data_IF_033185211825
#
_entry.id   IF_033185211825
#
_cell.length_a   1.000
_cell.length_b   1.000
_cell.length_c   1.000
_cell.angle_alpha   90.00
_cell.angle_beta   90.00
_cell.angle_gamma   90.00
#
_symmetry.space_group_name_H-M   'P 1'
#
loop_
_entity.id
_entity.type
_entity.pdbx_description
1 polymer ?
#
# COMPACT_ATOMS: atom_id res chain seq x y z
N UNK A 1 16.39 14.79 -35.70
CA UNK A 1 15.85 14.00 -33.73
C UNK A 1 17.09 13.54 -33.59
N UNK A 2 17.43 13.94 -32.02
CA UNK A 2 18.57 13.42 -31.20
C UNK A 2 17.98 12.12 -30.07
N UNK A 3 17.95 10.65 -30.43
CA UNK A 3 17.70 9.72 -29.50
C UNK A 3 18.67 9.54 -28.27
N UNK A 4 18.12 9.77 -27.37
CA UNK A 4 18.48 10.07 -25.89
C UNK A 4 18.60 8.57 -25.47
N UNK A 5 19.88 7.88 -25.62
CA UNK A 5 20.14 6.85 -24.54
C UNK A 5 20.34 7.20 -23.12
N UNK A 6 19.88 6.78 -22.52
CA UNK A 6 19.82 6.30 -20.83
C UNK A 6 20.84 5.49 -20.74
N UNK A 7 21.65 5.54 -20.36
CA UNK A 7 23.35 4.76 -19.36
C UNK A 7 23.16 4.99 -18.43
N UNK A 8 22.93 3.87 -17.19
CA UNK A 8 23.36 4.07 -16.32
C UNK A 8 24.67 3.90 -15.72
N UNK A 9 25.32 4.62 -14.83
CA UNK A 9 26.39 5.25 -14.25
C UNK A 9 26.73 4.37 -13.59
N UNK A 10 27.26 3.19 -13.91
CA UNK A 10 27.88 2.39 -12.96
C UNK A 10 29.63 2.66 -12.26
N UNK A 11 29.45 3.18 -11.13
CA UNK A 11 31.23 3.53 -10.78
C UNK A 11 31.60 2.15 -10.71
N UNK A 12 32.59 2.18 -11.40
CA UNK A 12 34.02 0.78 -11.15
C UNK A 12 34.94 1.47 -10.56
N UNK A 13 35.13 1.26 -8.81
CA UNK A 13 36.40 1.18 -8.19
C UNK A 13 36.69 -0.18 -8.00
N UNK A 14 38.31 -0.26 -9.55
CA UNK A 14 38.71 -1.51 -9.98
C UNK A 14 39.88 -1.30 -7.78
N UNK A 15 39.71 -2.72 -7.51
CA UNK A 15 41.32 -3.00 -7.11
C UNK A 15 41.53 -4.43 -6.98
N UNK A 16 42.32 -5.00 -7.36
CA UNK A 16 42.87 -6.17 -7.57
C UNK A 16 43.61 -6.66 -6.19
N UNK A 17 42.96 -7.82 -6.34
CA UNK A 17 44.23 -8.77 -5.58
C UNK A 17 44.01 -10.15 -5.40
N UNK A 18 44.20 -11.51 -6.01
CA UNK A 18 44.62 -12.60 -5.76
C UNK A 18 44.14 -13.63 -4.77
N UNK A 19 43.24 -14.34 -4.55
CA UNK A 19 43.73 -15.63 -5.08
C UNK A 19 42.45 -16.93 -4.65
N UNK A 20 42.76 -18.08 -5.32
CA UNK A 20 42.35 -19.52 -5.26
C UNK A 20 40.78 -20.39 -4.68
N UNK A 21 40.13 -20.67 -5.72
CA UNK A 21 39.72 -21.55 -5.47
C UNK A 21 38.85 -22.15 -4.29
N UNK A 22 37.58 -22.49 -4.70
CA UNK A 22 36.69 -23.22 -4.36
C UNK A 22 34.97 -23.71 -4.79
N UNK A 23 34.62 -24.45 -5.50
CA UNK A 23 33.80 -25.07 -6.55
C UNK A 23 32.52 -25.22 -5.16
N UNK A 24 31.66 -24.44 -5.19
CA UNK A 24 30.42 -25.09 -4.38
C UNK A 24 29.26 -24.63 -5.55
N UNK A 25 28.64 -25.69 -6.28
CA UNK A 25 27.39 -25.59 -6.92
C UNK A 25 26.28 -25.70 -6.12
N UNK A 26 25.72 -24.51 -6.72
CA UNK A 26 24.19 -24.08 -5.94
C UNK A 26 23.89 -25.51 -6.65
N UNK A 27 22.93 -26.27 -5.90
CA UNK A 27 21.73 -27.17 -6.23
C UNK A 27 20.14 -26.51 -6.18
N UNK A 28 19.59 -26.81 -7.05
CA UNK A 28 18.49 -25.80 -6.95
C UNK A 28 17.34 -26.05 -5.70
N UNK A 29 16.63 -25.16 -5.50
CA UNK A 29 15.78 -26.15 -4.57
C UNK A 29 13.94 -26.29 -4.82
N UNK A 30 14.55 -27.46 -6.00
CA UNK A 30 12.92 -28.06 -6.19
C UNK A 30 13.46 -29.61 -5.28
N UNK A 31 14.38 -30.37 -5.57
CA UNK A 31 15.25 -31.34 -4.48
C UNK A 31 14.92 -31.20 -2.83
N UNK A 32 15.01 -30.39 -2.54
CA UNK A 32 14.30 -30.07 -1.47
C UNK A 32 13.24 -30.23 -1.08
N UNK A 33 12.18 -29.75 -1.69
CA UNK A 33 10.92 -30.43 -1.64
C UNK A 33 10.40 -31.55 -1.87
N UNK A 34 11.02 -32.29 -2.79
CA UNK A 34 10.56 -33.73 -3.17
C UNK A 34 11.27 -34.18 -1.98
N UNK A 35 12.05 -33.95 -1.37
CA UNK A 35 12.74 -35.05 -0.32
C UNK A 35 12.01 -34.61 1.15
N UNK A 36 11.56 -33.95 1.43
CA UNK A 36 10.69 -33.46 2.35
C UNK A 36 9.20 -34.41 2.68
N UNK A 37 8.46 -34.51 1.29
CA UNK A 37 7.49 -35.18 0.79
C UNK A 37 7.98 -36.67 1.35
N UNK A 38 9.15 -37.13 1.01
CA UNK A 38 9.25 -38.56 0.67
C UNK A 38 9.49 -38.67 2.44
N UNK A 39 10.51 -37.80 2.87
CA UNK A 39 10.56 -38.13 4.63
C UNK A 39 9.25 -38.32 5.38
N UNK A 40 8.33 -37.43 4.96
CA UNK A 40 7.25 -37.36 6.07
C UNK A 40 6.36 -38.79 5.58
N UNK A 41 6.48 -39.66 3.97
CA UNK A 41 5.84 -40.59 4.38
C UNK A 41 6.62 -41.52 4.83
N UNK A 42 7.48 -41.57 4.81
CA UNK A 42 8.39 -42.73 5.43
C UNK A 42 8.58 -42.51 7.26
N UNK A 43 8.52 -41.27 7.65
CA UNK A 43 8.49 -41.43 9.48
C UNK A 43 6.90 -41.57 9.71
N UNK A 44 5.84 -41.19 8.82
CA UNK A 44 4.55 -42.02 8.88
C UNK A 44 4.46 -43.58 8.96
N UNK A 45 5.24 -44.22 7.96
CA UNK A 45 4.88 -45.50 7.77
C UNK A 45 5.48 -46.57 8.88
N UNK A 46 6.72 -45.45 9.33
CA UNK A 46 7.66 -45.86 10.61
C UNK A 46 6.64 -45.70 11.90
N UNK A 47 6.37 -44.64 12.39
CA UNK A 47 4.96 -44.88 13.64
C UNK A 47 3.62 -45.83 14.13
N UNK A 48 3.51 -46.21 12.49
CA UNK A 48 2.42 -47.80 12.08
C UNK A 48 2.86 -48.76 12.11
N UNK A 49 3.94 -49.15 12.71
CA UNK A 49 4.80 -50.70 12.71
C UNK A 49 4.71 -51.22 13.97
N UNK A 50 4.19 -52.02 13.73
CA UNK A 50 4.14 -52.59 15.49
C UNK A 50 5.63 -53.12 15.97
N UNK A 51 6.39 -53.67 15.20
CA UNK A 51 7.69 -53.13 15.79
C UNK A 51 8.73 -52.41 16.47
N UNK A 52 8.18 -51.52 17.18
CA UNK A 52 9.30 -50.57 18.05
C UNK A 52 9.85 -51.07 19.40
N UNK A 53 10.63 -51.82 19.01
CA UNK A 53 11.67 -52.51 19.64
C UNK A 53 12.99 -51.09 20.23
N UNK A 54 13.12 -50.87 21.09
CA UNK A 54 14.37 -49.91 21.40
C UNK A 54 15.49 -49.29 19.75
N UNK A 55 15.24 -48.28 19.44
CA UNK A 55 16.09 -47.49 18.58
C UNK A 55 16.51 -46.45 19.52
N UNK A 56 18.05 -46.54 20.24
CA UNK A 56 18.40 -45.74 20.11
C UNK A 56 18.57 -44.40 19.15
N UNK A 57 18.05 -43.88 19.65
CA UNK A 57 18.49 -42.35 18.77
C UNK A 57 19.60 -41.68 18.55
N UNK A 58 20.65 -42.10 18.01
CA UNK A 58 22.10 -41.34 18.17
C UNK A 58 21.89 -39.80 17.94
N UNK A 59 22.75 -39.32 19.18
CA UNK A 59 22.75 -37.84 19.15
C UNK A 59 22.70 -37.05 17.75
N UNK A 60 23.22 -37.89 16.79
CA UNK A 60 23.49 -37.36 15.41
C UNK A 60 21.97 -36.94 14.70
N UNK A 61 20.85 -37.92 14.51
CA UNK A 61 20.05 -37.93 14.39
C UNK A 61 18.66 -36.56 15.07
N UNK A 62 19.01 -36.76 16.44
CA UNK A 62 18.56 -35.28 17.26
C UNK A 62 18.99 -33.88 17.00
N UNK A 63 20.02 -34.55 17.13
CA UNK A 63 20.89 -32.88 15.97
C UNK A 63 20.38 -32.36 14.62
N UNK A 64 20.15 -33.32 13.90
CA UNK A 64 19.59 -33.06 12.65
C UNK A 64 17.85 -33.00 12.51
N UNK A 65 17.56 -33.68 13.32
CA UNK A 65 15.69 -33.11 13.22
C UNK A 65 15.84 -31.80 13.77
N UNK A 66 16.74 -31.20 14.93
CA UNK A 66 16.28 -30.39 15.42
C UNK A 66 16.67 -29.01 14.73
N UNK A 67 18.08 -29.26 14.46
CA UNK A 67 18.63 -28.37 12.94
C UNK A 67 17.33 -27.88 12.16
N UNK A 68 16.71 -29.19 11.46
CA UNK A 68 15.54 -29.11 10.32
C UNK A 68 14.55 -28.67 10.91
N UNK A 69 13.95 -28.63 12.27
CA UNK A 69 13.00 -28.20 13.04
C UNK A 69 13.24 -26.38 13.27
N UNK A 70 14.65 -26.03 13.75
CA UNK A 70 15.10 -24.54 13.57
C UNK A 70 14.88 -23.92 12.03
N UNK A 71 15.56 -24.83 11.33
CA UNK A 71 15.40 -24.28 9.79
C UNK A 71 13.93 -24.00 9.38
N UNK A 72 13.21 -24.73 9.74
CA UNK A 72 11.75 -24.55 9.12
C UNK A 72 10.94 -23.43 10.07
N UNK A 73 11.70 -23.60 11.61
CA UNK A 73 10.97 -22.55 12.50
C UNK A 73 11.45 -20.77 11.80
N UNK A 74 12.87 -20.82 11.12
CA UNK A 74 13.34 -19.86 10.58
C UNK A 74 12.97 -19.43 9.57
N UNK A 75 12.27 -20.60 8.37
CA UNK A 75 11.80 -20.22 7.20
C UNK A 75 10.33 -19.95 7.71
N UNK A 76 9.72 -20.26 8.42
CA UNK A 76 8.18 -19.89 9.00
C UNK A 76 8.21 -18.15 9.73
N UNK A 77 9.86 -18.08 10.23
CA UNK A 77 9.76 -16.35 10.52
C UNK A 77 10.02 -15.40 9.37
N UNK A 78 10.33 -16.07 8.39
CA UNK A 78 11.32 -15.58 7.16
C UNK A 78 9.49 -15.01 6.11
N UNK A 79 8.21 -15.13 6.58
CA UNK A 79 7.56 -15.20 5.62
C UNK A 79 6.08 -14.66 6.45
N UNK A 80 6.92 -13.75 8.17
CA UNK A 80 5.45 -12.95 8.35
C UNK A 80 5.66 -11.65 7.69
N UNK A 81 4.97 -11.40 6.67
CA UNK A 81 4.55 -9.97 6.20
C UNK A 81 3.37 -9.87 5.45
N UNK A 82 2.74 -9.01 5.52
CA UNK A 82 1.93 -8.88 5.09
C UNK A 82 1.22 -8.91 3.57
N UNK A 83 0.35 -9.72 2.71
CA UNK A 83 0.18 -9.46 1.75
C UNK A 83 -1.10 -8.97 0.75
N UNK A 84 -0.06 -8.14 -0.66
CA UNK A 84 -0.80 -7.33 -1.49
C UNK A 84 -1.36 -7.66 -2.69
N UNK A 85 -2.45 -7.58 -2.85
CA UNK A 85 -2.25 -8.22 -4.54
C UNK A 85 -3.43 -7.14 -5.23
N UNK A 86 -3.31 -6.54 -6.47
CA UNK A 86 -4.35 -6.16 -7.05
C UNK A 86 -5.29 -6.78 -8.07
N UNK A 87 -6.61 -6.75 -7.82
CA UNK A 87 -7.27 -7.98 -8.74
C UNK A 87 -8.13 -6.94 -9.69
N UNK A 88 -7.90 -7.01 -10.99
CA UNK A 88 -8.41 -6.31 -12.08
C UNK A 88 -9.25 -7.36 -12.70
N UNK A 89 -10.62 -7.56 -13.37
CA UNK A 89 -11.41 -8.50 -14.35
C UNK A 89 -10.71 -7.84 -15.67
N UNK A 90 -10.94 -8.66 -16.54
CA UNK A 90 -11.06 -8.47 -18.00
C UNK A 90 -12.16 -7.34 -18.46
N UNK A 91 -11.14 -6.19 -19.19
CA UNK A 91 -12.12 -5.46 -19.74
C UNK A 91 -13.70 -5.73 -20.70
N UNK A 92 -13.83 -7.18 -20.89
CA UNK A 92 -15.31 -7.59 -21.82
C UNK A 92 -16.47 -8.18 -20.68
N UNK A 93 -17.41 -8.06 -20.80
CA UNK A 93 -18.47 -8.75 -20.41
C UNK A 93 -19.45 -7.35 -19.79
N UNK A 94 -20.42 -7.75 -18.70
CA UNK A 94 -21.18 -6.67 -17.65
C UNK A 94 -20.31 -6.37 -16.63
N UNK A 95 -21.11 -5.68 -15.79
CA UNK A 95 -20.18 -5.43 -14.58
C UNK A 95 -20.53 -6.36 -13.75
N UNK A 96 -21.56 -6.88 -14.08
CA UNK A 96 -22.12 -8.05 -12.88
C UNK A 96 -21.26 -9.55 -13.46
N UNK A 97 -20.69 -9.44 -14.74
CA UNK A 97 -19.70 -10.57 -14.98
C UNK A 97 -18.20 -10.38 -14.28
N UNK A 98 -18.07 -8.65 -13.83
CA UNK A 98 -17.01 -8.52 -13.76
C UNK A 98 -16.85 -8.43 -12.08
N UNK A 99 -17.87 -8.50 -11.65
CA UNK A 99 -17.84 -8.67 -10.10
C UNK A 99 -18.14 -10.11 -9.70
N UNK A 100 -18.38 -11.33 -10.71
CA UNK A 100 -18.51 -12.65 -10.32
C UNK A 100 -16.86 -13.01 -10.40
N UNK A 101 -16.94 -12.56 -11.47
CA UNK A 101 -15.13 -12.79 -12.08
C UNK A 101 -14.45 -12.41 -10.57
N UNK A 102 -14.29 -11.14 -10.18
CA UNK A 102 -13.70 -10.81 -8.79
C UNK A 102 -13.83 -11.39 -7.39
N UNK A 103 -15.38 -12.19 -7.20
CA UNK A 103 -15.93 -12.95 -6.15
C UNK A 103 -14.84 -14.32 -6.47
N UNK A 104 -14.99 -14.71 -7.62
CA UNK A 104 -14.13 -16.11 -7.36
C UNK A 104 -13.17 -16.09 -7.66
N UNK A 105 -12.07 -14.76 -8.12
CA UNK A 105 -10.59 -14.46 -7.96
C UNK A 105 -9.97 -14.55 -6.30
N UNK A 106 -10.98 -13.54 -6.02
CA UNK A 106 -10.87 -13.43 -4.70
C UNK A 106 -11.06 -14.41 -3.55
N UNK A 107 -11.92 -15.04 -3.55
CA UNK A 107 -12.14 -16.41 -2.78
C UNK A 107 -11.10 -17.31 -3.24
N UNK A 108 -10.68 -17.73 -4.48
CA UNK A 108 -9.32 -18.51 -4.75
C UNK A 108 -8.38 -18.22 -3.48
N UNK A 109 -7.92 -16.68 -3.75
CA UNK A 109 -6.63 -15.90 -2.79
C UNK A 109 -6.78 -15.96 -1.55
N UNK A 110 -8.38 -15.93 -1.20
CA UNK A 110 -8.34 -16.17 0.31
C UNK A 110 -7.92 -17.78 0.78
N UNK A 111 -8.75 -18.41 -0.17
CA UNK A 111 -8.31 -19.88 0.24
C UNK A 111 -6.71 -20.33 0.16
N UNK A 112 -6.15 -19.78 -0.48
CA UNK A 112 -4.77 -20.06 -0.84
C UNK A 112 -3.91 -19.02 0.56
N UNK A 113 -4.37 -17.98 0.98
CA UNK A 113 -3.67 -17.22 2.31
C UNK A 113 -4.58 -17.78 3.07
N UNK A 114 -5.56 -18.42 3.30
CA UNK A 114 -5.98 -19.56 4.44
C UNK A 114 -4.92 -20.57 5.34
N UNK A 115 -4.28 -20.92 3.93
CA UNK A 115 -3.46 -21.79 3.97
C UNK A 115 -1.90 -21.72 4.79
N UNK A 116 -1.65 -20.21 4.27
CA UNK A 116 -0.88 -19.71 5.37
C UNK A 116 -1.06 -18.72 6.66
N UNK A 117 -1.98 -19.18 6.88
CA UNK A 117 -3.00 -18.48 8.29
C UNK A 117 -3.26 -17.05 8.37
N UNK A 118 -2.74 -16.65 6.94
CA UNK A 118 -4.09 -15.28 6.42
C UNK A 118 -4.83 -15.04 6.24
N UNK A 119 -5.54 -13.67 6.80
CA UNK A 119 -7.36 -12.95 6.70
C UNK A 119 -7.18 -11.84 6.16
N UNK A 120 -8.19 -11.74 5.54
CA UNK A 120 -8.80 -10.83 4.85
C UNK A 120 -8.20 -9.40 5.93
N UNK A 121 -7.48 -8.61 5.61
CA UNK A 121 -7.80 -7.40 6.54
C UNK A 121 -7.91 -6.37 6.16
N UNK A 122 -8.36 -5.56 4.77
CA UNK A 122 -8.31 -4.56 4.21
C UNK A 122 -8.64 -4.76 2.34
N UNK A 123 -9.59 -4.01 2.14
CA UNK A 123 -10.06 -4.03 0.65
C UNK A 123 -10.17 -2.76 0.13
N UNK A 124 -9.85 -2.08 -0.75
CA UNK A 124 -9.86 -0.47 -1.51
C UNK A 124 -10.75 -0.83 -3.08
N UNK A 125 -11.48 -0.71 -2.56
CA UNK A 125 -12.48 -0.90 -4.31
C UNK A 125 -12.64 0.70 -4.94
N UNK A 126 -12.08 0.20 -6.51
CA UNK A 126 -11.75 1.61 -7.20
C UNK A 126 -13.18 1.10 -8.36
N UNK A 127 -13.92 2.04 -8.54
CA UNK A 127 -14.77 2.09 -9.47
C UNK A 127 -14.72 3.20 -10.42
N UNK A 128 -15.11 2.77 -11.54
CA UNK A 128 -15.41 3.79 -12.77
C UNK A 128 -16.29 4.95 -13.15
N UNK A 129 -17.56 4.57 -11.94
CA UNK A 129 -18.26 5.18 -12.64
C UNK A 129 -19.77 4.74 -11.24
N UNK A 130 -19.14 5.19 -9.69
CA UNK A 130 -19.99 5.04 -8.57
C UNK A 130 -21.48 4.87 -8.41
N UNK A 131 -21.99 5.87 -9.48
CA UNK A 131 -23.26 6.32 -9.47
C UNK A 131 -24.53 4.65 -10.02
N UNK A 132 -23.53 4.73 -10.97
CA UNK A 132 -24.08 3.86 -11.86
C UNK A 132 -23.99 1.95 -11.45
N UNK A 133 -22.99 2.11 -10.49
CA UNK A 133 -22.13 0.46 -9.99
C UNK A 133 -22.22 -0.11 -8.53
N UNK A 134 -22.38 1.43 -7.84
CA UNK A 134 -22.57 1.08 -5.99
C UNK A 134 -23.61 0.16 -5.93
N UNK A 135 -25.29 0.07 -6.74
CA UNK A 135 -25.83 -0.58 -6.09
C UNK A 135 -25.42 -2.25 -6.03
N UNK A 136 -25.16 -2.58 -7.77
CA UNK A 136 -24.93 -3.51 -8.47
C UNK A 136 -23.73 -4.42 -7.46
N UNK A 137 -23.10 -3.57 -6.96
CA UNK A 137 -21.72 -4.35 -6.12
C UNK A 137 -22.10 -4.28 -5.00
N UNK A 138 -23.57 -3.31 -3.92
CA UNK A 138 -23.75 -4.02 -2.76
C UNK A 138 -24.65 -5.07 -2.86
N UNK A 139 -25.23 -5.40 -3.62
CA UNK A 139 -26.09 -6.57 -4.10
C UNK A 139 -25.15 -8.01 -4.49
N UNK A 140 -23.36 -7.80 -4.90
CA UNK A 140 -23.08 -9.14 -5.01
C UNK A 140 -22.78 -10.00 -4.17
N UNK A 141 -22.74 -11.24 -4.30
CA UNK A 141 -21.95 -12.01 -3.51
C UNK A 141 -20.26 -11.71 -2.98
N UNK A 142 -19.37 -10.91 -3.74
CA UNK A 142 -18.42 -9.96 -3.99
C UNK A 142 -18.58 -9.48 -2.44
N UNK A 143 -19.47 -8.88 -2.83
CA UNK A 143 -19.79 -7.44 -1.16
C UNK A 143 -20.50 -8.44 0.20
N UNK A 144 -21.19 -9.17 -0.22
CA UNK A 144 -22.66 -9.84 0.79
C UNK A 144 -21.26 -10.77 1.61
N UNK A 145 -19.78 -11.42 1.06
CA UNK A 145 -19.12 -12.42 1.38
C UNK A 145 -17.97 -12.60 2.32
N UNK A 146 -17.03 -10.88 1.16
CA UNK A 146 -16.18 -10.94 2.05
C UNK A 146 -15.87 -10.01 2.50
N UNK A 147 -16.64 -8.33 1.61
CA UNK A 147 -16.55 -6.83 2.05
C UNK A 147 -17.02 -6.30 2.99
N UNK A 148 -18.39 -6.73 3.29
CA UNK A 148 -19.23 -5.89 4.39
C UNK A 148 -19.30 -5.92 5.87
N UNK A 149 -17.93 -7.32 5.96
CA UNK A 149 -17.25 -7.35 7.08
C UNK A 149 -16.11 -7.10 7.28
N UNK A 150 -15.47 -6.70 6.33
CA UNK A 150 -13.51 -6.19 6.47
C UNK A 150 -13.39 -4.62 6.47
N UNK A 151 -12.47 -4.87 6.83
CA UNK A 151 -11.93 -2.63 6.60
C UNK A 151 -12.04 -2.45 5.10
N UNK A 152 -12.98 -1.90 4.69
CA UNK A 152 -12.74 -1.59 3.25
C UNK A 152 -13.15 0.03 2.57
N UNK A 153 -12.74 0.64 1.76
CA UNK A 153 -13.13 1.71 1.20
C UNK A 153 -13.12 1.80 -0.17
N UNK A 154 -14.73 2.56 -0.92
CA UNK A 154 -14.98 3.13 -2.20
C UNK A 154 -14.18 3.87 -2.69
N UNK A 155 -13.76 3.97 -3.62
CA UNK A 155 -13.54 5.49 -4.32
C UNK A 155 -14.04 5.61 -5.75
N UNK A 156 -14.52 6.26 -6.81
CA UNK A 156 -14.09 6.40 -7.82
C UNK A 156 -12.84 7.28 -8.26
N UNK A 157 -12.50 6.10 -8.88
CA UNK A 157 -11.27 6.54 -9.65
C UNK A 157 -10.71 5.14 -10.43
N UNK A 158 -11.06 5.79 -11.93
CA UNK A 158 -11.34 5.05 -13.30
C UNK A 158 -10.11 4.26 -13.18
N UNK A 159 -9.89 2.75 -13.02
CA UNK A 159 -8.73 2.25 -13.25
C UNK A 159 -8.64 1.96 -14.89
N UNK A 160 -7.47 2.52 -15.26
CA UNK A 160 -7.38 3.11 -16.85
C UNK A 160 -6.97 1.43 -17.38
N UNK A 161 -6.83 0.49 -17.10
CA UNK A 161 -6.86 -0.95 -17.89
C UNK A 161 -8.29 -1.21 -18.28
N UNK A 162 -9.26 -0.36 -17.88
CA UNK A 162 -10.28 -1.00 -18.87
C UNK A 162 -11.46 -1.16 -17.99
N UNK A 163 -10.84 -2.07 -16.68
CA UNK A 163 -11.46 -2.92 -15.96
C UNK A 163 -12.93 -2.47 -15.53
N UNK A 164 -13.18 -1.11 -15.05
CA UNK A 164 -14.31 -0.86 -14.44
C UNK A 164 -14.16 -0.86 -13.12
N UNK A 165 -13.81 -1.86 -12.39
CA UNK A 165 -13.63 -2.16 -10.95
C UNK A 165 -12.47 -2.91 -10.97
N UNK A 166 -11.36 -2.48 -9.79
CA UNK A 166 -10.29 -3.07 -9.50
C UNK A 166 -10.62 -2.99 -7.72
N UNK A 167 -9.83 -3.99 -7.55
CA UNK A 167 -9.57 -4.39 -5.68
C UNK A 167 -7.43 -4.32 -5.33
N UNK A 168 -7.91 -3.44 -4.60
CA UNK A 168 -6.27 -3.44 -3.99
C UNK A 168 -6.64 -4.24 -2.49
N UNK A 169 -6.03 -5.42 -2.44
CA UNK A 169 -6.33 -6.06 -1.03
C UNK A 169 -5.07 -6.96 -0.08
N UNK A 170 -5.74 -6.68 0.88
CA UNK A 170 -4.33 -6.97 1.71
C UNK A 170 -4.77 -8.11 2.64
N UNK A 171 -4.05 -9.11 2.65
CA UNK A 171 -4.41 -10.05 3.86
C UNK A 171 -2.61 -10.27 4.75
N UNK A 172 -3.25 -10.63 5.85
CA UNK A 172 -2.30 -10.78 7.21
C UNK A 172 -2.45 -12.03 7.99
N UNK A 173 -1.17 -11.93 8.45
CA UNK A 173 -0.85 -13.71 9.75
C UNK A 173 -0.92 -12.80 11.00
N UNK A 174 -0.17 -11.22 11.03
CA UNK A 174 -0.09 -10.51 12.42
C UNK A 174 -1.26 -9.73 12.66
N UNK A 175 -1.99 -9.77 13.85
CA UNK A 175 -2.79 -9.54 14.42
C UNK A 175 -2.26 -8.44 15.18
N UNK A 176 -2.02 -7.34 14.99
CA UNK A 176 -1.78 -5.91 15.38
C UNK A 176 -2.92 -5.13 15.43
N UNK A 177 -3.50 -4.65 16.56
CA UNK A 177 -4.58 -3.86 16.43
C UNK A 177 -4.46 -2.85 14.99
N UNK A 178 -5.24 -2.14 14.48
CA UNK A 178 -5.51 -1.63 13.23
C UNK A 178 -6.70 -1.23 13.15
N UNK A 179 -7.45 -0.03 13.08
CA UNK A 179 -8.72 1.06 13.14
C UNK A 179 -8.56 1.64 11.58
N UNK A 180 -9.77 0.74 10.85
CA UNK A 180 -9.31 1.54 9.44
C UNK A 180 -11.60 2.28 9.62
N UNK A 181 -11.06 3.78 9.60
CA UNK A 181 -12.52 4.00 9.46
C UNK A 181 -12.65 4.54 7.62
N UNK A 182 -13.39 4.71 7.20
CA UNK A 182 -13.73 5.12 6.21
C UNK A 182 -15.13 6.24 5.91
N UNK A 183 -15.03 7.27 6.09
CA UNK A 183 -15.85 8.63 6.35
C UNK A 183 -16.71 9.39 5.54
N UNK A 184 -18.10 8.98 5.08
CA UNK A 184 -18.55 9.52 3.98
C UNK A 184 -19.71 10.93 4.49
N UNK A 185 -19.94 11.44 3.96
CA UNK A 185 -21.33 12.18 4.21
C UNK A 185 -22.89 11.77 3.59
N UNK A 186 -23.53 11.67 4.35
CA UNK A 186 -25.07 11.27 3.14
C UNK A 186 -25.13 12.79 2.32
N UNK A 187 -26.14 12.36 1.64
CA UNK A 187 -26.50 13.62 0.33
C UNK A 187 -27.32 15.01 1.48
N UNK A 188 -27.78 14.83 2.47
CA UNK A 188 -28.06 15.62 3.34
C UNK A 188 -27.45 16.70 3.69
N UNK A 189 -26.03 16.20 4.38
CA UNK A 189 -25.26 16.67 4.89
C UNK A 189 -24.14 17.22 4.33
N UNK A 190 -24.06 16.94 3.00
CA UNK A 190 -22.99 17.54 2.31
C UNK A 190 -23.89 19.01 1.22
N UNK A 191 -25.06 18.43 1.19
CA UNK A 191 -25.99 19.77 0.73
C UNK A 191 -25.64 20.95 1.07
N UNK A 192 -25.53 22.20 0.16
CA UNK A 192 -25.60 23.42 0.76
C UNK A 192 -23.87 23.75 1.74
N UNK A 193 -22.87 22.93 2.10
CA UNK A 193 -21.97 23.04 1.97
C UNK A 193 -20.34 22.89 1.36
N UNK A 194 -19.57 23.75 1.81
CA UNK A 194 -17.87 23.95 0.73
C UNK A 194 -17.27 22.77 1.14
N UNK A 195 -16.31 22.47 0.65
CA UNK A 195 -15.16 21.69 0.45
C UNK A 195 -14.64 21.96 2.45
N UNK A 196 -14.44 23.08 3.24
CA UNK A 196 -14.33 23.12 4.11
C UNK A 196 -14.77 22.83 5.29
N UNK A 197 -16.01 22.71 4.79
CA UNK A 197 -16.97 22.70 5.91
C UNK A 197 -17.53 20.94 6.28
N UNK A 198 -17.71 20.56 4.88
CA UNK A 198 -17.13 19.13 4.94
C UNK A 198 -16.19 18.40 5.36
N UNK A 199 -15.26 18.66 5.37
CA UNK A 199 -13.56 18.47 5.58
C UNK A 199 -13.85 18.65 7.38
N UNK A 200 -14.16 19.61 7.62
CA UNK A 200 -14.30 19.71 9.11
C UNK A 200 -15.11 18.85 9.73
N UNK A 201 -16.92 18.36 8.99
CA UNK A 201 -17.36 17.72 9.09
C UNK A 201 -16.75 16.03 9.70
N UNK A 202 -16.17 15.93 8.63
CA UNK A 202 -15.54 14.49 8.42
C UNK A 202 -14.26 14.92 9.31
N UNK A 203 -13.85 15.25 10.05
CA UNK A 203 -12.58 15.16 10.99
C UNK A 203 -13.55 15.38 12.00
N UNK A 204 -14.40 15.72 12.76
CA UNK A 204 -14.75 16.17 14.23
C UNK A 204 -15.64 14.62 13.95
N UNK A 205 -16.27 14.12 13.47
CA UNK A 205 -16.60 12.34 12.99
C UNK A 205 -15.48 11.66 13.82
N UNK A 206 -14.38 11.56 13.20
CA UNK A 206 -13.41 10.72 13.32
C UNK A 206 -13.04 11.21 14.42
N UNK A 207 -12.39 11.92 14.99
CA UNK A 207 -12.20 12.52 16.17
C UNK A 207 -13.29 11.95 17.51
N UNK A 208 -14.53 12.12 17.41
CA UNK A 208 -15.79 11.30 18.38
C UNK A 208 -15.75 10.39 18.68
N UNK A 209 -14.81 9.22 17.07
CA UNK A 209 -15.00 7.92 17.10
C UNK A 209 -13.81 6.96 18.01
N UNK A 210 -12.75 8.35 17.87
CA UNK A 210 -11.59 7.94 18.46
C UNK A 210 -11.80 8.05 20.19
N UNK A 211 -11.84 9.12 20.31
CA UNK A 211 -11.90 9.81 21.57
C UNK A 211 -12.55 8.87 22.77
N UNK A 212 -13.73 7.89 22.24
CA UNK A 212 -14.56 7.14 23.12
C UNK A 212 -13.45 5.69 23.23
N UNK A 213 -12.43 5.51 23.05
CA UNK A 213 -11.40 4.51 23.30
C UNK A 213 -10.29 5.13 24.05
N UNK A 214 -10.02 6.56 24.18
CA UNK A 214 -9.13 7.16 24.63
C UNK A 214 -8.01 7.59 24.15
N UNK A 215 -8.31 7.49 22.16
CA UNK A 215 -7.39 7.68 21.18
C UNK A 215 -7.24 9.27 20.82
N UNK A 216 -5.84 9.47 20.28
CA UNK A 216 -6.48 11.01 20.05
C UNK A 216 -5.67 10.95 18.80
N UNK A 217 -5.48 12.01 17.67
CA UNK A 217 -5.45 12.14 16.29
C UNK A 217 -3.87 12.45 16.29
N UNK A 218 -3.50 12.64 17.17
CA UNK A 218 -1.81 13.35 17.43
C UNK A 218 -0.91 11.81 18.21
N UNK A 219 -1.48 11.47 18.68
CA UNK A 219 -0.83 9.91 19.04
C UNK A 219 -1.19 8.93 17.98
N UNK A 220 -2.45 8.30 17.58
CA UNK A 220 -2.94 7.07 17.20
C UNK A 220 -2.95 7.58 15.56
N UNK A 221 -3.43 8.50 14.76
CA UNK A 221 -3.75 8.71 13.44
C UNK A 221 -2.82 8.63 12.60
N UNK A 222 -2.21 7.05 11.78
CA UNK A 222 -0.88 7.43 11.25
C UNK A 222 -1.13 7.67 9.60
N UNK A 223 -1.91 7.75 9.17
CA UNK A 223 -2.51 7.64 7.62
C UNK A 223 -3.63 8.32 7.11
N UNK A 224 -3.99 9.25 6.70
CA UNK A 224 -4.94 9.71 5.49
C UNK A 224 -4.85 9.62 3.85
N UNK A 225 -6.12 9.11 3.74
CA UNK A 225 -6.53 9.32 2.25
C UNK A 225 -7.49 10.40 1.69
N UNK A 226 -7.39 11.42 1.53
CA UNK A 226 -8.66 12.48 1.00
C UNK A 226 -9.01 12.63 -0.01
N UNK A 227 -10.17 11.85 -0.53
CA UNK A 227 -10.59 12.41 -2.46
C UNK A 227 -10.99 13.32 -1.89
N UNK A 228 -10.92 13.91 -3.17
CA UNK A 228 -11.27 15.60 -3.53
C UNK A 228 -12.44 15.84 -4.79
N UNK A 229 -13.75 15.48 -4.94
CA UNK A 229 -14.95 15.49 -5.88
C UNK A 229 -13.89 17.14 -6.60
N UNK A 230 -13.71 17.10 -8.04
CA UNK A 230 -13.55 18.36 -8.62
C UNK A 230 -12.50 18.66 -7.89
N UNK A 231 -11.25 18.35 -7.74
CA UNK A 231 -10.07 18.89 -6.76
C UNK A 231 -9.47 20.06 -7.22
N UNK A 232 -9.01 20.92 -8.83
CA UNK A 232 -9.02 22.03 -9.08
C UNK A 232 -9.63 23.14 -8.75
N UNK A 233 -11.12 22.81 -7.90
CA UNK A 233 -11.96 23.71 -7.17
C UNK A 233 -11.80 23.66 -5.63
N UNK A 234 -11.79 22.25 -5.16
CA UNK A 234 -12.15 22.07 -4.23
C UNK A 234 -11.24 21.98 -2.67
N UNK A 235 -9.97 21.92 -3.48
CA UNK A 235 -8.67 21.68 -2.61
C UNK A 235 -8.73 22.59 -1.83
N UNK A 236 -8.45 23.65 -1.85
CA UNK A 236 -7.54 24.75 -1.00
C UNK A 236 -8.86 24.79 0.25
N UNK A 237 -10.04 24.51 0.14
CA UNK A 237 -10.75 24.11 1.22
C UNK A 237 -10.91 23.03 2.14
N UNK A 238 -10.57 21.97 1.45
CA UNK A 238 -9.78 20.54 2.00
C UNK A 238 -8.50 21.18 2.49
N UNK A 239 -7.65 21.75 2.51
CA UNK A 239 -6.05 21.94 2.86
C UNK A 239 -6.41 23.14 4.09
N UNK A 240 -7.54 24.35 3.90
CA UNK A 240 -7.67 25.34 5.27
C UNK A 240 -8.30 24.25 6.27
N UNK A 241 -9.35 23.68 5.99
CA UNK A 241 -9.98 22.98 7.53
C UNK A 241 -9.04 21.81 7.61
N UNK A 242 -8.53 21.03 7.08
CA UNK A 242 -7.37 20.12 7.42
C UNK A 242 -6.19 20.94 8.19
N UNK A 243 -5.52 22.16 7.90
CA UNK A 243 -4.32 22.31 8.68
C UNK A 243 -4.86 23.01 10.27
N UNK A 244 -6.36 23.86 10.21
CA UNK A 244 -6.87 23.88 11.45
C UNK A 244 -7.55 23.32 11.93
N UNK A 245 -7.88 21.62 11.97
CA UNK A 245 -8.48 21.18 12.32
C UNK A 245 -6.55 20.26 12.86
N UNK A 246 -6.24 20.13 12.43
CA UNK A 246 -4.33 19.58 12.70
C UNK A 246 -3.49 20.43 13.93
N UNK A 247 -4.04 21.98 13.49
CA UNK A 247 -3.49 22.95 14.61
C UNK A 247 -4.17 22.44 16.12
N UNK A 248 -5.29 22.48 15.91
CA UNK A 248 -6.41 22.09 17.30
C UNK A 248 -6.31 20.87 17.56
N UNK A 249 -5.65 19.84 17.03
CA UNK A 249 -5.20 18.33 17.74
C UNK A 249 -3.64 18.18 18.23
N UNK A 250 -3.21 19.11 18.37
CA UNK A 250 -1.57 19.51 18.54
C UNK A 250 -0.71 18.98 17.64
N UNK A 251 -1.22 17.98 16.03
CA UNK A 251 -0.24 18.70 14.89
C UNK A 251 0.16 19.66 13.92
N UNK A 252 1.18 19.90 14.16
CA UNK A 252 2.06 20.97 13.99
C UNK A 252 3.53 20.87 13.21
N UNK A 253 4.15 21.89 12.73
CA UNK A 253 5.31 21.49 12.60
C UNK A 253 6.58 21.55 13.23
N UNK A 254 6.16 22.08 14.60
CA UNK A 254 6.83 22.02 15.85
C UNK A 254 6.82 20.47 16.41
N UNK A 255 5.83 19.69 16.41
CA UNK A 255 5.53 18.00 16.92
C UNK A 255 5.60 17.68 15.53
N UNK A 256 4.80 17.09 14.65
CA UNK A 256 4.74 16.37 13.32
C UNK A 256 3.20 16.18 13.11
N UNK A 257 3.24 16.20 11.56
CA UNK A 257 2.16 15.77 10.95
C UNK A 257 1.59 13.99 10.59
N UNK A 258 1.07 14.30 9.89
CA UNK A 258 1.12 12.21 9.25
C UNK A 258 1.03 11.88 8.10
N UNK A 259 1.36 11.12 7.59
CA UNK A 259 1.21 10.51 5.68
C UNK A 259 0.31 10.58 5.75
N UNK A 260 0.13 11.40 4.15
CA UNK A 260 -1.38 11.82 4.15
C UNK A 260 -1.63 11.71 2.18
N UNK A 261 -2.30 11.36 1.68
CA UNK A 261 -2.49 11.44 0.19
C UNK A 261 -3.79 12.57 -0.22
N UNK A 262 -3.94 13.75 -1.00
CA UNK A 262 -4.84 14.39 -1.43
C UNK A 262 -4.67 14.28 -2.80
N UNK A 263 -6.13 13.58 -3.25
CA UNK A 263 -6.20 13.09 -4.63
C UNK A 263 -7.71 13.15 -5.03
N UNK A 264 -7.92 13.78 -6.93
CA UNK A 264 -9.20 13.41 -7.35
C UNK A 264 -9.80 12.26 -6.49
N UNK A 265 -10.96 11.73 -6.32
CA UNK A 265 -11.74 10.96 -6.42
C UNK A 265 -12.95 11.50 -6.03
N UNK A 266 -14.25 10.47 -6.03
CA UNK A 266 -15.21 10.85 -5.86
C UNK A 266 -16.24 9.56 -5.05
N UNK A 267 -17.66 10.18 -4.70
CA UNK A 267 -18.42 8.89 -4.13
C UNK A 267 -19.69 8.99 -4.97
N UNK A 268 -20.47 7.97 -4.93
CA UNK A 268 -21.98 8.01 -5.26
C UNK A 268 -22.36 9.18 -4.69
N UNK A 269 -22.37 9.75 -3.47
CA UNK A 269 -23.18 10.52 -2.53
C UNK A 269 -23.13 12.21 -3.37
N UNK A 270 -24.33 12.59 -3.78
CA UNK A 270 -24.54 13.77 -4.15
C UNK A 270 -24.03 14.96 -3.72
N UNK A 271 -23.49 15.97 -4.16
CA UNK A 271 -22.87 17.31 -3.11
C UNK A 271 -21.45 17.12 -2.35
N UNK A 272 -21.40 15.70 -2.14
CA UNK A 272 -20.38 15.00 -0.93
C UNK A 272 -18.83 15.57 -2.29
N UNK A 273 -17.96 16.83 -1.59
CA UNK A 273 -16.85 16.77 -2.20
C UNK A 273 -15.69 16.54 -1.88
N UNK A 274 -15.89 15.94 -0.58
CA UNK A 274 -14.70 15.23 0.12
C UNK A 274 -15.55 13.89 0.95
N UNK A 275 -14.08 13.06 0.68
CA UNK A 275 -14.57 11.65 1.53
C UNK A 275 -12.94 11.02 1.78
N UNK A 276 -12.88 10.83 3.33
CA UNK A 276 -11.25 10.68 4.04
C UNK A 276 -11.45 9.30 4.52
N UNK A 277 -10.57 8.53 4.52
CA UNK A 277 -10.13 7.51 4.89
C UNK A 277 -9.00 7.84 6.31
N UNK A 278 -9.08 7.40 7.23
CA UNK A 278 -8.37 7.25 8.18
C UNK A 278 -7.42 5.53 8.62
N UNK A 279 -6.18 5.54 8.70
CA UNK A 279 -5.67 4.66 9.52
C UNK A 279 -5.26 4.92 10.81
N UNK A 280 -5.97 4.05 11.79
CA UNK A 280 -5.02 4.67 13.32
C UNK A 280 -4.53 3.09 13.91
N UNK A 281 -3.72 3.27 14.62
CA UNK A 281 -3.61 2.11 15.52
C UNK A 281 -3.30 2.51 16.83
N UNK A 282 -4.06 1.84 17.79
CA UNK A 282 -4.56 2.14 18.90
C UNK A 282 -3.44 2.17 19.99
N UNK A 283 -2.50 0.98 19.86
CA UNK A 283 -1.32 0.44 20.73
C UNK A 283 0.17 1.63 20.33
N UNK A 284 -0.14 2.19 19.68
CA UNK A 284 1.34 2.60 18.68
C UNK A 284 2.56 4.04 19.64
N UNK A 285 3.19 4.05 19.89
CA UNK A 285 3.46 4.87 20.78
C UNK A 285 5.18 6.12 19.93
N UNK A 286 5.06 7.03 20.43
CA UNK A 286 5.71 8.10 19.24
C UNK A 286 7.18 7.50 19.00
N UNK A 287 7.94 6.79 20.02
CA UNK A 287 8.97 5.69 19.78
C UNK A 287 8.99 4.94 18.60
N UNK A 288 7.52 4.36 18.12
CA UNK A 288 7.75 3.52 16.94
C UNK A 288 7.80 3.92 15.62
N UNK A 289 7.24 5.35 15.90
CA UNK A 289 7.10 6.37 14.53
C UNK A 289 9.01 7.14 14.49
N UNK A 290 8.69 7.03 12.91
CA UNK A 290 9.79 8.02 12.31
C UNK A 290 9.16 8.53 10.91
N UNK A 291 8.99 9.57 11.14
CA UNK A 291 8.53 10.96 10.11
C UNK A 291 9.17 11.17 8.80
N UNK A 292 9.57 10.24 7.49
CA UNK A 292 10.34 10.38 6.93
C UNK A 292 10.28 11.28 5.91
N UNK A 293 12.18 12.04 5.90
CA UNK A 293 12.22 13.41 5.35
C UNK A 293 13.54 12.84 4.17
N UNK A 294 13.73 13.92 3.11
CA UNK A 294 14.42 13.68 1.52
C UNK A 294 14.44 15.19 1.49
N UNK A 295 15.17 15.97 2.55
CA UNK A 295 15.57 17.21 2.25
C UNK A 295 16.31 17.67 0.92
N UNK A 296 17.39 16.44 0.53
CA UNK A 296 17.70 17.11 -0.52
C UNK A 296 17.16 16.81 -2.27
N UNK A 297 15.72 16.13 -1.93
CA UNK A 297 14.92 16.15 -2.97
C UNK A 297 13.51 16.64 -2.74
N UNK A 298 13.20 16.69 -1.55
CA UNK A 298 11.73 17.18 -1.36
C UNK A 298 11.81 18.12 -0.20
N UNK A 299 11.47 19.64 -0.23
CA UNK A 299 11.02 20.31 0.78
C UNK A 299 9.86 19.91 1.96
N UNK A 300 9.88 20.00 3.19
CA UNK A 300 9.26 20.13 4.27
C UNK A 300 7.57 20.75 3.83
N UNK A 301 6.74 20.06 3.94
CA UNK A 301 5.37 20.37 3.09
C UNK A 301 4.87 21.75 4.05
N UNK A 302 5.19 21.98 5.19
CA UNK A 302 4.66 23.05 5.85
C UNK A 302 5.16 24.25 5.29
N UNK A 303 5.96 24.45 4.41
CA UNK A 303 7.12 25.10 4.10
C UNK A 303 5.98 25.96 2.82
N UNK A 304 5.36 25.30 2.31
CA UNK A 304 4.11 25.46 1.49
C UNK A 304 2.84 25.47 1.77
N UNK A 305 2.40 25.55 2.69
CA UNK A 305 0.76 25.17 3.00
C UNK A 305 0.52 24.37 3.11
N UNK A 306 0.79 23.24 3.44
CA UNK A 306 0.45 22.05 3.64
C UNK A 306 0.96 21.05 4.58
N UNK A 307 -0.14 20.75 5.41
CA UNK A 307 -0.15 19.97 6.81
C UNK A 307 0.00 18.40 6.12
N UNK A 308 1.28 17.65 5.87
CA UNK A 308 1.48 16.25 5.89
C UNK A 308 3.05 16.03 5.83
N UNK A 309 3.11 14.78 7.06
CA UNK A 309 4.39 14.15 6.21
C UNK A 309 4.54 13.10 5.06
N UNK A 310 5.73 13.53 4.17
CA UNK A 310 6.24 13.24 3.47
C UNK A 310 6.10 11.20 3.04
N UNK A 311 5.61 11.06 4.73
CA UNK A 311 5.91 9.55 5.04
C UNK A 311 6.15 9.23 6.43
N UNK A 312 5.68 7.87 6.58
CA UNK A 312 5.68 7.30 7.94
C UNK A 312 6.30 6.01 8.21
N UNK A 313 7.37 5.52 9.34
CA UNK A 313 7.75 4.68 9.15
C UNK A 313 7.19 4.07 10.77
N UNK A 314 6.70 3.25 10.52
CA UNK A 314 6.34 2.59 11.81
C UNK A 314 7.12 1.02 12.15
N UNK A 315 7.12 0.82 13.10
CA UNK A 315 8.12 -0.41 14.19
C UNK A 315 7.17 -0.90 14.62
N UNK A 316 6.81 -2.13 13.98
CA UNK A 316 5.55 -2.87 14.49
C UNK A 316 6.36 -4.36 15.48
N UNK A 317 5.83 -4.84 15.82
CA UNK A 317 6.91 -5.93 16.89
C UNK A 317 6.90 -6.78 15.84
N UNK A 318 6.61 -7.24 14.61
CA UNK A 318 7.22 -8.20 13.42
C UNK A 318 7.79 -7.61 12.46
N UNK A 319 7.25 -6.34 12.05
CA UNK A 319 8.44 -5.64 10.99
C UNK A 319 7.92 -4.18 10.93
N UNK A 320 8.24 -3.60 9.96
CA UNK A 320 8.17 -2.06 9.90
C UNK A 320 7.66 -1.81 9.03
N UNK A 321 6.42 -0.96 8.49
CA UNK A 321 6.15 -0.16 7.82
C UNK A 321 5.99 1.15 7.24
N UNK A 322 6.14 1.14 5.96
CA UNK A 322 6.47 2.52 5.65
C UNK A 322 4.99 3.02 4.95
N UNK A 323 4.54 3.62 5.18
CA UNK A 323 3.77 4.60 4.74
C UNK A 323 3.93 6.05 3.60
N UNK A 324 4.25 5.99 2.56
CA UNK A 324 4.70 6.99 1.78
C UNK A 324 3.72 7.61 0.91
N UNK A 325 3.41 8.89 1.38
CA UNK A 325 2.37 10.21 1.17
C UNK A 325 2.44 10.47 -0.80
N UNK A 326 1.37 10.49 -1.25
CA UNK A 326 1.06 10.90 -2.60
C UNK A 326 2.35 12.10 -3.18
N UNK A 327 3.42 11.54 -3.81
CA UNK A 327 4.67 12.11 -4.50
C UNK A 327 4.37 12.40 -5.74
N UNK A 328 4.85 13.30 -6.13
CA UNK A 328 4.83 13.92 -7.57
C UNK A 328 6.24 14.42 -7.88
N UNK A 329 6.17 14.61 -9.46
CA UNK A 329 7.93 15.60 -9.99
C UNK A 329 8.05 16.79 -9.18
N UNK A 330 8.87 16.72 -7.90
CA UNK A 330 8.65 18.08 -7.16
C UNK A 330 10.05 18.01 -6.89
N UNK A 331 11.46 19.26 -7.08
CA UNK A 331 12.55 19.68 -6.30
C UNK A 331 12.41 19.54 -4.58
N UNK A 332 13.51 20.30 -4.39
CA UNK A 332 13.49 20.47 -2.76
C UNK A 332 12.87 21.80 -2.26
N UNK A 333 13.03 22.44 -3.34
CA UNK A 333 12.35 24.14 -3.35
C UNK A 333 11.16 24.24 -3.45
N UNK A 334 10.46 22.38 -3.67
CA UNK A 334 8.81 22.94 -3.64
C UNK A 334 8.14 23.35 -5.25
N UNK A 335 8.93 23.15 -6.47
CA UNK A 335 8.84 23.56 -7.45
C UNK A 335 8.06 22.06 -8.20
N UNK A 336 7.27 22.41 -9.49
CA UNK A 336 7.15 21.26 -10.47
C UNK A 336 8.21 21.18 -11.43
N UNK A 337 8.81 20.38 -11.06
CA UNK A 337 10.14 19.61 -12.67
C UNK A 337 9.27 18.92 -13.51
N UNK A 338 9.71 19.38 -14.86
CA UNK A 338 9.85 18.38 -15.86
C UNK A 338 8.12 19.08 -16.19
N UNK A 339 7.29 20.01 -16.11
CA UNK A 339 6.42 20.08 -16.65
C UNK A 339 5.76 19.42 -17.96
N UNK A 340 4.73 19.47 -18.03
CA UNK A 340 4.08 18.66 -19.59
C UNK A 340 5.09 17.40 -20.14
N UNK A 341 6.13 16.68 -19.07
CA UNK A 341 6.89 15.26 -19.93
C UNK A 341 6.67 14.13 -18.74
N UNK A 342 5.03 13.44 -19.17
CA UNK A 342 5.13 12.58 -17.96
C UNK A 342 5.92 11.60 -17.68
N UNK A 343 6.74 11.21 -18.53
CA UNK A 343 8.34 10.23 -18.54
C UNK A 343 9.26 10.66 -17.75
N UNK A 344 9.80 11.92 -18.00
CA UNK A 344 10.62 12.68 -16.69
C UNK A 344 9.82 12.91 -15.35
N UNK A 345 8.26 13.27 -15.55
CA UNK A 345 8.14 13.20 -13.99
C UNK A 345 7.74 11.89 -13.43
N UNK A 346 7.56 10.89 -14.61
CA UNK A 346 7.31 9.35 -13.51
C UNK A 346 8.94 9.35 -12.77
N UNK A 347 9.70 9.30 -13.38
CA UNK A 347 11.26 9.28 -13.25
C UNK A 347 11.98 10.28 -12.39
N UNK A 348 11.15 11.02 -12.26
CA UNK A 348 11.53 12.22 -10.73
C UNK A 348 11.06 11.70 -9.47
N UNK A 349 9.61 11.49 -9.85
CA UNK A 349 8.99 10.86 -8.50
C UNK A 349 9.27 9.71 -8.27
N UNK A 350 10.06 8.62 -8.63
CA UNK A 350 10.50 7.28 -8.40
C UNK A 350 12.08 7.76 -7.57
N UNK A 351 12.15 8.75 -8.08
CA UNK A 351 13.97 9.20 -7.10
C UNK A 351 13.11 9.78 -6.26
N UNK A 352 12.21 10.61 -6.09
CA UNK A 352 11.71 11.34 -4.78
C UNK A 352 11.31 9.95 -3.79
N UNK A 353 10.32 9.30 -3.85
CA UNK A 353 10.68 8.03 -3.47
C UNK A 353 11.11 7.09 -2.49
N UNK A 354 11.84 6.85 -3.54
CA UNK A 354 13.85 6.11 -3.12
C UNK A 354 14.85 6.86 -2.41
N UNK A 355 14.16 8.28 -2.34
CA UNK A 355 14.88 9.27 -1.01
C UNK A 355 14.48 8.99 0.25
N UNK A 356 12.41 8.65 0.38
CA UNK A 356 11.93 8.60 1.16
C UNK A 356 12.55 7.63 1.92
N UNK A 357 12.01 6.33 1.02
CA UNK A 357 12.44 4.73 1.74
C UNK A 357 13.93 4.72 2.41
N UNK A 358 14.76 5.35 1.47
CA UNK A 358 16.03 4.96 1.77
C UNK A 358 16.26 5.59 3.39
N UNK A 359 15.79 7.34 3.82
CA UNK A 359 15.92 7.89 4.94
C UNK A 359 15.36 7.10 6.39
N UNK A 360 13.99 6.07 5.48
CA UNK A 360 13.44 5.35 6.77
C UNK A 360 14.33 4.10 6.88
N UNK A 361 15.56 3.80 6.04
CA UNK A 361 16.42 2.56 6.15
C UNK A 361 15.81 1.39 4.98
N UNK A 362 15.28 1.76 4.25
CA UNK A 362 14.52 0.46 2.98
C UNK A 362 14.15 1.22 1.72
N UNK A 363 14.22 0.32 1.03
CA UNK A 363 14.21 0.30 -0.74
C UNK A 363 13.66 0.23 -1.71
N UNK A 364 13.47 0.95 -2.83
CA UNK A 364 12.54 0.55 -3.61
C UNK A 364 12.11 -1.65 -4.08
N UNK A 365 12.93 -2.20 -3.64
CA UNK A 365 12.92 -3.34 -3.65
C UNK A 365 11.63 -3.81 -1.85
N UNK A 366 11.58 -2.89 -1.34
CA UNK A 366 10.97 -3.40 -0.13
C UNK A 366 9.11 -2.73 -0.31
N UNK A 367 9.25 -2.12 -1.44
CA UNK A 367 7.67 -1.82 -1.71
C UNK A 367 6.78 -3.18 -1.91
N UNK A 368 5.50 -2.93 -1.49
CA UNK A 368 4.74 -4.14 -1.58
C UNK A 368 3.60 -3.28 -2.61
N UNK A 369 3.54 -2.32 -2.95
CA UNK A 369 2.56 -2.00 -4.19
C UNK A 369 2.35 -0.68 -4.48
N UNK A 370 2.08 0.16 -5.45
CA UNK A 370 1.90 1.46 -6.00
C UNK A 370 0.38 1.65 -6.18
N UNK A 371 -0.06 2.96 -6.04
CA UNK A 371 -1.51 3.45 -6.67
C UNK A 371 -0.58 4.24 -7.38
N UNK A 372 -1.15 4.40 -8.40
CA UNK A 372 -0.40 5.72 -9.55
C UNK A 372 -1.80 6.68 -9.84
N UNK A 373 -1.45 8.10 -9.87
CA UNK A 373 -2.80 8.63 -10.28
C UNK A 373 -2.41 9.38 -11.45
N UNK A 374 -3.16 9.18 -12.69
CA UNK A 374 -2.97 10.33 -13.75
C UNK A 374 -3.93 11.14 -14.08
N UNK A 375 -3.38 12.49 -14.10
CA UNK A 375 -3.95 13.82 -14.49
C UNK A 375 -5.30 13.28 -15.80
N UNK A 376 -3.87 13.19 -16.93
CA UNK A 376 -4.82 12.18 -18.23
C UNK A 376 -4.68 11.12 -18.35
N UNK A 377 -5.88 10.79 -19.19
CA UNK A 377 -5.87 9.02 -19.44
C UNK A 377 -4.77 8.69 -20.34
N UNK A 378 -4.77 9.79 -21.45
CA UNK A 378 -4.04 9.43 -22.73
C UNK A 378 -2.43 9.25 -22.20
N UNK A 379 -1.66 9.47 -21.01
CA UNK A 379 -0.21 9.11 -20.37
C UNK A 379 -0.15 7.84 -19.70
N UNK A 380 -1.74 6.81 -20.31
CA UNK A 380 -1.65 5.41 -19.38
C UNK A 380 -0.52 4.91 -20.18
N UNK A 381 -0.36 4.30 -21.45
CA UNK A 381 -0.18 3.17 -21.83
C UNK A 381 1.78 3.81 -21.49
N UNK A 382 2.16 4.64 -22.08
CA UNK A 382 3.38 5.29 -21.11
C UNK A 382 3.71 4.85 -19.91
N UNK A 383 3.30 5.30 -18.99
CA UNK A 383 3.35 5.08 -17.43
C UNK A 383 3.18 3.46 -17.18
N UNK A 384 2.29 3.05 -17.93
CA UNK A 384 2.38 1.29 -17.58
C UNK A 384 3.19 0.50 -18.02
N UNK A 385 4.14 0.80 -19.61
CA UNK A 385 5.32 0.55 -20.14
C UNK A 385 6.51 0.38 -19.27
N UNK A 386 6.36 1.85 -18.83
CA UNK A 386 7.45 2.14 -17.61
C UNK A 386 7.74 1.67 -16.01
N UNK A 387 6.28 0.94 -15.46
CA UNK A 387 6.36 0.03 -14.61
C UNK A 387 6.53 -0.88 -14.81
N UNK A 388 5.82 -1.84 -15.73
CA UNK A 388 6.41 -2.98 -16.34
C UNK A 388 7.53 -2.99 -16.50
N UNK A 389 8.48 -2.66 -16.92
CA UNK A 389 9.76 -2.15 -17.32
C UNK A 389 10.68 -2.49 -16.00
N UNK A 390 10.29 -1.00 -15.25
CA UNK A 390 11.39 -0.91 -14.23
C UNK A 390 11.21 -1.61 -12.90
N UNK A 391 9.38 -2.27 -12.29
CA UNK A 391 9.11 -2.56 -11.30
C UNK A 391 8.38 -3.60 -11.48
N UNK A 392 8.21 -4.62 -12.63
CA UNK A 392 7.55 -6.02 -13.29
C UNK A 392 6.78 -6.84 -11.91
N UNK A 393 7.65 -6.43 -10.81
CA UNK A 393 7.40 -7.59 -9.63
C UNK A 393 6.22 -7.18 -8.62
N UNK A 394 6.27 -5.47 -8.72
CA UNK A 394 5.74 -4.69 -7.77
C UNK A 394 4.37 -4.67 -8.24
N UNK A 395 3.34 -4.87 -7.51
CA UNK A 395 1.59 -5.01 -7.76
C UNK A 395 1.44 -3.45 -8.11
N UNK A 396 0.75 -2.76 -9.31
CA UNK A 396 0.53 -1.36 -8.91
C UNK A 396 -0.98 -1.32 -10.06
N UNK A 397 -1.32 -0.58 -9.61
CA UNK A 397 -2.65 0.13 -9.74
C UNK A 397 -2.67 1.57 -10.88
N UNK A 398 -3.04 1.64 -12.12
CA UNK A 398 -2.97 3.22 -12.47
C UNK A 398 -4.68 3.72 -12.84
N UNK A 399 -4.90 4.87 -12.05
CA UNK A 399 -6.11 5.16 -11.92
C UNK A 399 -6.76 6.88 -12.77
N UNK A 400 -7.17 7.25 -13.46
CA UNK A 400 -7.45 8.30 -13.76
C UNK A 400 -7.73 8.92 -12.27
N UNK A 401 -7.23 10.25 -11.84
CA UNK A 401 -7.38 11.14 -10.68
C UNK A 401 -6.25 12.20 -10.78
N UNK A 402 -7.26 13.67 -10.89
CA UNK A 402 -6.73 14.79 -11.14
C UNK A 402 -5.72 15.09 -9.77
N UNK A 403 -4.27 14.98 -9.86
CA UNK A 403 -3.38 15.68 -8.85
C UNK A 403 -3.67 17.09 -8.84
N UNK A 404 -3.94 17.99 -7.33
CA UNK A 404 -3.56 19.04 -6.72
C UNK A 404 -2.89 20.02 -7.14
N UNK A 405 -1.93 19.93 -8.25
CA UNK A 405 -1.41 21.05 -9.05
C UNK A 405 -1.55 20.73 -10.74
N UNK A 406 -1.99 21.70 -11.26
CA UNK A 406 -2.52 21.33 -12.88
C UNK A 406 -0.85 21.24 -13.16
N UNK A 407 0.40 21.09 -12.99
CA UNK A 407 1.44 21.14 -13.40
C UNK A 407 1.86 19.41 -13.40
N UNK A 408 1.16 18.97 -12.06
CA UNK A 408 1.91 17.42 -12.50
C UNK A 408 0.79 16.52 -12.91
N UNK A 409 1.52 15.84 -13.91
CA UNK A 409 0.44 14.96 -14.59
C UNK A 409 0.31 13.78 -13.87
N UNK A 410 1.33 13.12 -12.88
CA UNK A 410 1.30 11.86 -12.31
C UNK A 410 1.92 12.35 -10.58
N UNK A 411 1.25 11.51 -10.02
CA UNK A 411 1.34 11.11 -8.81
C UNK A 411 0.98 9.71 -8.17
N UNK A 412 2.21 9.57 -6.80
CA UNK A 412 1.71 7.96 -6.67
C UNK A 412 2.30 8.25 -5.47
N UNK A 413 1.59 6.62 -4.79
CA UNK A 413 1.95 6.66 -3.14
C UNK A 413 1.96 4.97 -3.36
N UNK A 414 3.03 4.76 -2.26
CA UNK A 414 3.23 3.05 -2.17
C UNK A 414 3.05 2.86 -0.53
N UNK A 415 2.88 1.44 -0.09
CA UNK A 415 3.15 0.81 1.00
C UNK A 415 4.69 0.38 0.58
N UNK A 416 5.43 0.07 1.59
CA UNK A 416 6.82 -0.61 1.86
C UNK A 416 6.70 -1.75 3.45
N UNK A 417 7.30 -2.71 3.01
CA UNK A 417 7.50 -3.69 4.39
C UNK A 417 8.59 -4.09 4.07
N UNK A 418 9.23 -3.54 5.83
CA UNK A 418 10.39 -5.05 5.94
C UNK A 418 10.45 -5.61 7.08
N UNK A 419 11.18 -6.67 7.26
CA UNK A 419 11.38 -7.43 8.65
C UNK A 419 12.38 -6.82 9.15
#
# INVERSE_FOLDING_TARGET
QPTVRFQPRLSSSVCSNHSKAGNKKKIGGNKGKQACISLFFVLSSLIQSPYLGIFIFSSSLYSYISYFIRTFADEKKKNKMDKYIILSPEAKGSFNDRLNFLYLKLGNHLDIEKMEHRTLQYCKVFLSDSQNQIKELQESLLYQEFLKDTNFTIVEQTPLNGSKISLLVKTTDVHTPMLFHSIRLTEEEAKDKNSYEQTRMIFDRYQQAISKTGMTMERNLVRTWIYVAHIDVNYQGVVEARNDVFDEEGLTADTHYIASTGIGGATPVRHATVAIDFLTYPDIQESDKKYLQALEHLNPTHEYGVAFERGTRLTLPSQQQYFISGTASIDKHGQVVYEGDVVRQTGRLLENIGALLKDGDATMNDIQYFIIYLRDMSDYHTVEMLMNQFYPQIPHIIVEAKVCRPGWLIEMECIAEKQ
#
